data_IF_194682054054
#
_entry.id   IF_194682054054
#
_cell.length_a   1.000
_cell.length_b   1.000
_cell.length_c   1.000
_cell.angle_alpha   90.00
_cell.angle_beta   90.00
_cell.angle_gamma   90.00
#
_symmetry.space_group_name_H-M   'P 1'
#
loop_
_entity.id
_entity.type
_entity.pdbx_description
1 polymer ?
#
# COMPACT_ATOMS: atom_id res chain seq x y z
N UNK A 1 20.17 -29.08 -25.04
CA UNK A 1 19.39 -27.58 -25.09
C UNK A 1 18.49 -27.62 -23.35
N UNK A 2 19.03 -27.12 -22.40
CA UNK A 2 18.51 -26.85 -21.32
C UNK A 2 17.77 -25.78 -21.59
N UNK A 3 16.26 -25.44 -21.24
CA UNK A 3 15.59 -24.16 -21.56
C UNK A 3 15.84 -23.83 -20.24
N UNK A 4 16.10 -22.73 -19.83
CA UNK A 4 16.20 -22.08 -17.63
C UNK A 4 15.10 -21.72 -17.91
N UNK A 5 14.75 -21.95 -16.50
CA UNK A 5 13.05 -21.68 -16.30
C UNK A 5 13.35 -20.21 -16.06
N UNK A 6 12.58 -19.04 -16.89
CA UNK A 6 12.35 -17.98 -16.57
C UNK A 6 11.82 -17.87 -14.90
N UNK A 7 12.26 -17.58 -14.56
CA UNK A 7 11.89 -17.45 -12.82
C UNK A 7 11.13 -15.48 -12.94
N UNK A 8 10.09 -16.02 -12.61
CA UNK A 8 9.31 -14.84 -13.07
C UNK A 8 9.21 -14.45 -11.70
N UNK A 9 9.96 -13.56 -11.13
CA UNK A 9 9.92 -13.14 -9.83
C UNK A 9 8.57 -12.30 -9.81
N UNK A 10 7.36 -12.79 -9.48
CA UNK A 10 6.20 -11.83 -9.18
C UNK A 10 6.99 -10.99 -8.01
N UNK A 11 6.53 -9.85 -8.11
CA UNK A 11 6.48 -8.62 -6.74
C UNK A 11 5.41 -9.28 -6.06
N UNK A 12 5.50 -10.08 -5.24
CA UNK A 12 4.14 -10.80 -3.91
C UNK A 12 4.05 -9.83 -2.74
N UNK A 13 5.18 -8.28 -2.51
CA UNK A 13 4.81 -7.93 -1.76
C UNK A 13 5.56 -6.32 -2.06
N UNK A 14 5.08 -5.17 -1.31
CA UNK A 14 5.72 -3.79 -1.56
C UNK A 14 6.12 -3.70 0.08
N UNK A 15 7.66 -3.09 0.03
CA UNK A 15 8.40 -2.91 1.15
C UNK A 15 8.57 -1.39 1.23
N UNK A 16 8.67 -1.05 2.78
CA UNK A 16 8.97 0.06 3.30
C UNK A 16 9.72 -0.26 4.42
N UNK A 17 11.50 0.26 4.13
CA UNK A 17 12.38 -0.26 5.22
C UNK A 17 12.84 0.98 6.21
N UNK A 18 12.18 0.43 7.34
CA UNK A 18 12.27 1.47 8.56
C UNK A 18 13.49 1.95 9.23
N UNK A 19 14.07 2.69 9.90
CA UNK A 19 15.04 2.75 11.02
C UNK A 19 15.26 1.24 12.07
N UNK A 20 16.49 1.16 12.29
CA UNK A 20 16.50 0.23 13.22
C UNK A 20 15.75 -1.20 13.47
N UNK A 21 15.46 -1.30 12.02
CA UNK A 21 15.22 -2.72 11.45
C UNK A 21 13.86 -2.78 11.27
N UNK A 22 13.08 -1.38 11.18
CA UNK A 22 11.38 -1.81 10.99
C UNK A 22 11.16 -2.22 9.93
N UNK A 23 10.42 -2.69 9.28
CA UNK A 23 9.79 -2.69 8.18
C UNK A 23 8.02 -2.86 8.10
N UNK A 24 7.63 -2.24 6.84
CA UNK A 24 6.57 -2.65 6.58
C UNK A 24 6.04 -3.11 4.88
N UNK A 25 5.35 -4.05 5.21
CA UNK A 25 5.46 -5.30 3.60
C UNK A 25 3.62 -4.81 3.47
N UNK A 26 3.52 -4.90 2.37
CA UNK A 26 2.00 -4.78 1.73
C UNK A 26 1.83 -5.54 0.76
N UNK A 27 1.16 -6.26 0.95
CA UNK A 27 0.58 -7.18 -0.54
C UNK A 27 -1.17 -7.04 -0.62
N UNK A 28 -1.49 -7.77 -1.81
CA UNK A 28 -2.70 -8.10 -1.85
C UNK A 28 -3.16 -9.12 -2.40
N UNK A 29 -4.03 -9.41 -1.35
CA UNK A 29 -4.74 -11.17 -1.14
C UNK A 29 -5.93 -11.77 -2.12
N UNK A 30 -6.30 -10.15 -2.77
CA UNK A 30 -7.28 -10.76 -3.73
C UNK A 30 -8.65 -9.74 -3.33
N UNK A 31 -9.69 -9.74 -4.06
CA UNK A 31 -10.63 -8.94 -4.18
C UNK A 31 -11.60 -9.38 -3.36
N UNK A 32 -12.49 -8.66 -2.15
CA UNK A 32 -13.14 -8.50 -1.53
C UNK A 32 -14.59 -9.14 -2.07
N UNK A 33 -15.21 -9.00 -2.95
CA UNK A 33 -16.13 -9.25 -3.72
C UNK A 33 -15.62 -10.08 -5.31
N UNK A 34 -15.47 -11.07 -5.28
CA UNK A 34 -14.48 -11.40 -6.42
C UNK A 34 -15.87 -11.86 -7.70
N UNK A 35 -17.15 -12.04 -7.45
CA UNK A 35 -17.95 -12.46 -8.17
C UNK A 35 -18.84 -11.19 -8.26
N UNK A 36 -18.71 -9.93 -7.69
CA UNK A 36 -19.41 -8.51 -8.30
C UNK A 36 -18.40 -8.30 -9.64
N UNK A 37 -19.07 -7.61 -10.96
CA UNK A 37 -18.17 -7.15 -12.09
C UNK A 37 -18.93 -6.16 -12.48
N UNK A 38 -19.93 -5.51 -12.33
CA UNK A 38 -21.04 -4.96 -12.53
C UNK A 38 -21.32 -3.42 -11.46
N UNK A 39 -20.56 -3.37 -10.47
CA UNK A 39 -20.57 -2.78 -9.54
C UNK A 39 -18.69 -1.54 -9.47
N UNK A 40 -18.84 -0.41 -9.79
CA UNK A 40 -17.77 0.15 -10.02
C UNK A 40 -16.87 -0.10 -9.18
N UNK A 41 -17.78 -0.06 -7.65
CA UNK A 41 -16.97 0.57 -6.12
C UNK A 41 -16.52 -0.66 -5.43
N UNK A 42 -17.83 -1.47 -5.69
CA UNK A 42 -17.73 -3.56 -4.82
C UNK A 42 -16.57 -3.72 -5.68
N UNK A 43 -16.62 -3.96 -7.04
CA UNK A 43 -16.07 -4.79 -7.82
C UNK A 43 -14.79 -4.81 -7.97
N UNK A 44 -14.08 -3.19 -6.98
CA UNK A 44 -12.44 -2.86 -6.88
C UNK A 44 -12.09 -2.71 -5.14
N UNK A 45 -12.79 -3.24 -4.42
CA UNK A 45 -12.33 -3.37 -3.44
C UNK A 45 -11.12 -4.57 -3.21
N UNK A 46 -10.30 -4.42 -2.47
CA UNK A 46 -8.98 -5.11 -2.34
C UNK A 46 -8.75 -5.63 -0.94
N UNK A 47 -8.73 -7.32 -0.75
CA UNK A 47 -8.22 -7.64 1.19
C UNK A 47 -6.55 -7.02 0.62
N UNK A 48 -5.95 -6.05 1.64
CA UNK A 48 -4.82 -5.88 1.70
C UNK A 48 -3.83 -6.70 2.87
N UNK A 49 -3.21 -7.22 2.95
CA UNK A 49 -2.20 -7.56 3.74
C UNK A 49 -1.16 -6.91 4.50
N UNK A 50 -1.02 -6.51 5.77
CA UNK A 50 0.04 -6.17 6.05
C UNK A 50 0.63 -6.24 6.62
N UNK A 51 2.06 -5.97 7.20
CA UNK A 51 3.08 -6.67 8.09
C UNK A 51 4.11 -5.56 8.66
N UNK A 52 4.05 -5.48 9.69
CA UNK A 52 4.48 -4.45 10.16
C UNK A 52 5.59 -4.47 11.52
N UNK A 53 6.78 -4.69 11.15
CA UNK A 53 7.64 -4.36 12.45
C UNK A 53 8.44 -3.42 12.72
N UNK A 54 8.31 -3.03 14.32
CA UNK A 54 8.78 -1.73 14.93
C UNK A 54 9.49 -2.18 16.32
N UNK A 55 10.22 -1.49 16.99
CA UNK A 55 10.98 -1.54 17.99
C UNK A 55 10.24 -2.23 19.18
N UNK A 56 8.83 -2.12 19.01
CA UNK A 56 8.26 -2.19 20.18
C UNK A 56 7.32 -3.75 20.00
N UNK A 57 6.72 -4.31 18.93
CA UNK A 57 6.76 -5.33 18.14
C UNK A 57 6.01 -5.28 16.81
N UNK A 58 5.71 -6.51 16.44
CA UNK A 58 5.20 -7.13 15.30
C UNK A 58 4.16 -7.50 15.06
N UNK A 59 3.14 -6.87 14.28
CA UNK A 59 1.93 -7.27 13.74
C UNK A 59 1.55 -7.55 12.29
N UNK A 60 0.44 -8.18 12.19
CA UNK A 60 -0.07 -8.09 11.14
C UNK A 60 -1.87 -8.18 10.47
N UNK A 61 -2.32 -7.35 9.79
CA UNK A 61 -3.44 -7.55 9.49
C UNK A 61 -3.86 -7.93 7.87
N UNK A 62 -5.30 -7.66 7.78
CA UNK A 62 -6.02 -7.95 6.71
C UNK A 62 -7.36 -7.51 6.83
N UNK A 63 -7.34 -6.60 5.77
CA UNK A 63 -8.71 -5.88 5.69
C UNK A 63 -9.10 -5.21 4.47
N UNK A 64 -10.05 -5.48 4.06
CA UNK A 64 -10.80 -4.65 2.66
C UNK A 64 -10.58 -3.46 2.84
N UNK A 65 -9.08 -2.69 2.72
CA UNK A 65 -9.47 -1.11 2.83
C UNK A 65 -8.73 -0.20 1.90
N UNK A 66 -8.23 -0.96 0.61
CA UNK A 66 -8.16 -0.18 -0.31
C UNK A 66 -8.63 -0.92 -1.65
N UNK A 67 -9.14 0.17 -2.55
CA UNK A 67 -9.39 -0.09 -3.69
C UNK A 67 -8.36 0.00 -4.69
N UNK A 68 -8.84 -0.80 -6.29
CA UNK A 68 -7.69 -1.07 -6.99
C UNK A 68 -7.50 0.78 -7.75
N UNK A 69 -8.48 1.47 -7.81
CA UNK A 69 -7.93 2.93 -7.96
C UNK A 69 -7.47 3.60 -6.88
N UNK A 70 -7.02 3.28 -5.43
CA UNK A 70 -6.22 3.76 -4.37
C UNK A 70 -5.01 3.10 -4.38
N UNK A 71 -4.85 2.15 -4.79
CA UNK A 71 -3.46 1.49 -5.46
C UNK A 71 -2.63 2.12 -6.05
N UNK A 72 -3.86 2.27 -7.52
CA UNK A 72 -3.02 3.11 -8.41
C UNK A 72 -2.85 4.67 -8.15
N UNK A 73 -3.31 5.42 -7.06
CA UNK A 73 -3.05 6.54 -6.46
C UNK A 73 -1.79 6.80 -5.54
N UNK A 74 -2.00 5.87 -4.73
CA UNK A 74 -0.83 5.40 -4.17
C UNK A 74 0.76 5.14 -4.84
N UNK A 75 0.90 4.46 -5.98
CA UNK A 75 1.62 3.81 -6.68
C UNK A 75 2.75 5.26 -7.86
N UNK A 76 1.30 6.20 -8.17
CA UNK A 76 1.56 7.62 -9.02
C UNK A 76 2.07 8.48 -7.16
N UNK A 77 1.72 8.32 -6.51
CA UNK A 77 2.13 9.23 -5.25
C UNK A 77 3.61 9.23 -5.49
N UNK A 78 3.74 7.95 -4.54
CA UNK A 78 5.41 7.18 -4.60
C UNK A 78 6.27 7.53 -5.88
N UNK A 79 5.68 7.50 -6.82
CA UNK A 79 6.27 7.59 -8.46
C UNK A 79 6.89 8.68 -8.81
N UNK A 80 6.13 9.71 -8.11
CA UNK A 80 5.79 11.49 -8.32
C UNK A 80 7.13 11.71 -7.15
N UNK A 81 7.02 11.71 -5.70
CA UNK A 81 7.92 11.86 -5.02
C UNK A 81 9.02 11.24 -5.31
N UNK A 82 9.51 10.19 -6.08
CA UNK A 82 10.98 9.40 -6.30
C UNK A 82 11.26 10.53 -7.39
N UNK A 83 10.50 10.68 -8.55
CA UNK A 83 11.00 11.60 -9.56
C UNK A 83 11.48 13.08 -9.17
N UNK A 84 11.35 13.47 -7.81
CA UNK A 84 11.14 14.96 -6.92
C UNK A 84 10.13 15.70 -7.56
N UNK A 85 9.00 15.28 -8.37
CA UNK A 85 8.06 15.72 -8.77
C UNK A 85 6.71 15.47 -7.48
N UNK A 86 6.70 15.53 -5.83
CA UNK A 86 5.31 15.46 -5.44
C UNK A 86 4.57 16.65 -5.50
N UNK A 87 3.27 16.42 -6.14
CA UNK A 87 2.50 17.28 -6.09
C UNK A 87 1.64 17.24 -4.63
N UNK A 88 1.44 16.52 -4.06
CA UNK A 88 1.08 16.16 -2.59
C UNK A 88 1.93 15.65 -1.15
N UNK A 89 1.76 16.19 -0.24
CA UNK A 89 2.95 15.49 0.84
C UNK A 89 1.97 14.55 1.22
N UNK A 90 0.78 14.11 1.14
CA UNK A 90 0.04 13.19 1.51
C UNK A 90 -0.60 12.41 1.04
N UNK A 91 -0.98 11.27 1.19
CA UNK A 91 -1.69 10.30 0.20
C UNK A 91 -3.12 9.40 1.11
N UNK A 92 -4.23 9.61 1.26
CA UNK A 92 -5.02 9.47 2.07
C UNK A 92 -6.33 8.31 1.38
N UNK A 93 -7.05 7.57 2.20
CA UNK A 93 -7.99 6.48 1.11
C UNK A 93 -9.51 6.96 2.25
N UNK A 94 -10.05 6.32 0.88
CA UNK A 94 -11.97 6.01 1.59
C UNK A 94 -11.60 5.50 3.06
N UNK A 95 -11.16 4.80 2.91
CA UNK A 95 -10.87 3.81 4.75
C UNK A 95 -9.87 4.12 5.36
N UNK A 96 -9.68 4.78 6.60
CA UNK A 96 -8.63 5.13 7.37
C UNK A 96 -7.76 4.55 8.01
N UNK A 97 -7.99 3.25 7.42
CA UNK A 97 -6.92 2.19 7.75
C UNK A 97 -5.51 2.49 7.84
N UNK A 98 -5.02 3.11 6.54
CA UNK A 98 -3.58 3.63 6.11
C UNK A 98 -3.52 4.74 5.35
N UNK A 99 -2.66 5.72 5.77
CA UNK A 99 -2.59 6.82 5.03
C UNK A 99 -0.85 7.15 5.35
N UNK A 100 -0.08 8.04 4.43
CA UNK A 100 0.97 8.39 3.87
C UNK A 100 1.43 9.68 3.98
N UNK A 101 2.55 10.01 4.54
CA UNK A 101 2.76 11.83 4.21
C UNK A 101 4.71 11.36 3.98
N UNK A 102 4.73 12.37 3.18
CA UNK A 102 6.07 12.64 2.85
C UNK A 102 6.64 13.66 3.29
N UNK A 103 7.61 13.75 4.16
CA UNK A 103 8.30 14.68 4.54
C UNK A 103 10.00 14.52 4.55
N UNK A 104 10.12 15.70 4.21
CA UNK A 104 11.47 16.12 3.40
C UNK A 104 12.24 17.25 5.03
N UNK A 105 12.71 16.70 5.89
CA UNK A 105 13.77 17.86 6.90
C UNK A 105 14.93 17.62 6.78
N UNK A 106 15.91 17.46 5.74
CA UNK A 106 17.12 16.51 5.43
C UNK A 106 16.87 15.68 5.28
N UNK A 107 16.29 14.57 5.62
CA UNK A 107 16.33 13.49 5.25
C UNK A 107 14.82 12.51 4.85
N UNK A 108 14.89 12.31 3.29
CA UNK A 108 13.55 11.71 3.08
C UNK A 108 12.70 10.88 3.76
N UNK A 109 11.85 10.54 4.09
CA UNK A 109 10.93 9.82 5.17
C UNK A 109 9.66 9.35 4.25
N UNK A 110 9.14 8.82 4.34
CA UNK A 110 7.54 8.74 4.30
C UNK A 110 7.23 8.04 6.13
N UNK A 111 6.06 9.03 6.06
CA UNK A 111 5.54 8.30 7.48
C UNK A 111 4.00 7.61 6.93
N UNK A 112 3.84 6.48 7.20
CA UNK A 112 3.17 5.55 7.39
C UNK A 112 2.35 5.47 8.75
N UNK A 113 0.98 5.73 8.69
CA UNK A 113 -0.17 5.79 9.69
C UNK A 113 -1.18 4.59 10.14
N UNK A 114 -0.90 3.11 10.69
CA UNK A 114 -1.75 1.95 10.63
C UNK A 114 -2.81 2.76 11.86
N UNK A 115 -4.41 2.68 11.22
CA UNK A 115 -5.50 2.41 12.43
C UNK A 115 -6.51 1.91 11.96
N UNK A 116 -7.40 1.75 12.87
CA UNK A 116 -8.76 0.64 12.71
C UNK A 116 -8.00 -0.81 12.78
N UNK A 117 -8.26 -1.43 12.10
CA UNK A 117 -7.83 -2.69 11.44
C UNK A 117 -6.60 -3.38 11.69
N UNK A 118 -6.10 -1.92 10.92
CA UNK A 118 -4.28 -2.05 10.75
C UNK A 118 -3.71 -1.56 11.80
N UNK A 119 -4.00 -0.93 12.68
CA UNK A 119 -3.24 -1.38 14.25
C UNK A 119 -2.90 -1.80 15.04
N UNK A 120 -1.50 -1.69 15.84
CA UNK A 120 -1.11 -3.05 16.63
C UNK A 120 -1.93 -3.53 17.29
N UNK A 121 -2.75 -4.64 17.57
CA UNK A 121 -3.24 -5.27 18.21
C UNK A 121 -3.89 -5.09 19.90
N UNK A 122 -2.40 -4.81 20.53
CA UNK A 122 -2.24 -4.27 21.82
C UNK A 122 -2.84 -2.63 22.18
N UNK A 123 -2.84 -2.27 21.07
CA UNK A 123 -3.58 -0.92 21.15
C UNK A 123 -5.15 -0.66 21.96
N UNK A 124 -5.25 -0.12 22.72
CA UNK A 124 -6.33 0.74 23.16
C UNK A 124 -7.46 0.77 22.26
N UNK A 125 -8.73 0.50 22.83
CA UNK A 125 -9.94 1.19 20.95
C UNK A 125 -9.32 2.41 20.93
N UNK A 126 -9.60 3.20 21.23
CA UNK A 126 -9.26 4.76 21.42
C UNK A 126 -8.40 5.07 20.52
N UNK A 127 -7.02 4.10 20.68
CA UNK A 127 -5.82 4.69 20.44
C UNK A 127 -5.72 4.40 18.75
N UNK A 128 -6.69 3.40 18.78
CA UNK A 128 -6.94 2.30 17.44
C UNK A 128 -7.08 3.44 16.25
N UNK A 129 -8.33 4.20 16.66
CA UNK A 129 -8.78 5.35 16.26
C UNK A 129 -7.74 6.12 15.33
N UNK A 130 -6.89 6.76 16.54
CA UNK A 130 -5.63 7.84 16.29
C UNK A 130 -4.62 7.55 15.19
N UNK A 131 -4.45 5.85 15.68
CA UNK A 131 -4.03 4.95 14.71
C UNK A 131 -2.38 5.40 15.24
N UNK A 132 -1.39 5.05 14.79
CA UNK A 132 0.27 4.46 14.92
C UNK A 132 1.06 4.77 14.15
N UNK A 133 1.38 6.18 13.97
CA UNK A 133 2.67 6.17 13.23
C UNK A 133 4.18 5.84 12.83
N UNK A 134 4.44 5.47 11.79
CA UNK A 134 6.13 5.00 11.70
C UNK A 134 6.48 5.45 10.43
N UNK A 135 7.99 5.54 10.79
CA UNK A 135 9.02 6.32 9.99
C UNK A 135 9.78 5.60 9.36
N UNK A 136 9.82 5.86 8.15
CA UNK A 136 10.54 5.28 6.86
C UNK A 136 11.42 5.72 6.52
N UNK A 137 12.69 5.92 6.90
CA UNK A 137 13.72 6.77 5.58
C UNK A 137 14.12 6.48 4.62
N UNK A 138 13.90 7.05 3.33
CA UNK A 138 13.77 6.86 2.14
C UNK A 138 14.81 7.30 1.07
N UNK A 139 15.27 6.09 0.10
CA UNK A 139 15.86 6.67 -0.65
C UNK A 139 14.54 6.99 -2.25
N UNK A 140 14.80 7.44 -3.20
CA UNK A 140 13.85 8.36 -3.66
C UNK A 140 13.46 6.67 -5.02
N UNK A 141 14.86 6.39 -5.25
CA UNK A 141 15.18 4.55 -5.88
C UNK A 141 13.65 3.68 -5.19
N UNK A 142 13.58 3.68 -4.04
CA UNK A 142 12.93 2.94 -3.64
C UNK A 142 11.44 3.77 -3.63
N UNK A 143 10.79 4.47 -3.65
CA UNK A 143 9.92 5.13 -3.93
C UNK A 143 9.49 4.35 -4.89
N UNK A 144 10.26 4.87 -6.26
CA UNK A 144 9.63 4.37 -7.47
C UNK A 144 10.03 2.52 -7.54
N UNK A 145 10.52 2.16 -6.90
CA UNK A 145 10.66 0.52 -6.81
C UNK A 145 9.38 0.51 -6.20
N UNK A 146 8.80 0.61 -4.71
CA UNK A 146 7.49 0.84 -4.49
C UNK A 146 6.38 0.58 -5.06
N UNK A 147 6.56 1.83 -5.83
CA UNK A 147 5.19 2.11 -7.10
C UNK A 147 5.30 0.87 -8.17
N UNK A 148 6.84 0.36 -8.57
CA UNK A 148 6.50 -0.66 -9.51
C UNK A 148 6.13 -1.83 -8.96
N UNK A 149 6.29 -2.66 -7.65
CA UNK A 149 5.96 -2.74 -6.83
C UNK A 149 4.12 -3.34 -6.77
N UNK A 150 3.47 -2.04 -6.85
CA UNK A 150 1.98 -1.39 -6.75
C UNK A 150 1.32 -2.00 -7.86
N UNK A 151 2.21 -1.24 -9.07
CA UNK A 151 1.50 -1.86 -10.14
C UNK A 151 1.82 -3.02 -10.85
N UNK A 152 2.49 -3.95 -10.07
CA UNK A 152 2.70 -5.34 -10.12
C UNK A 152 1.26 -6.17 -9.80
N UNK A 153 0.86 -5.74 -8.33
CA UNK A 153 -0.53 -6.11 -8.15
C UNK A 153 -1.86 -5.56 -8.62
N UNK A 154 -1.12 -4.02 -9.46
CA UNK A 154 -2.68 -3.70 -10.59
C UNK A 154 -2.58 -4.92 -12.11
N UNK A 155 -1.84 -5.63 -12.00
CA UNK A 155 -1.60 -6.24 -13.42
C UNK A 155 -2.16 -7.55 -13.04
N UNK A 156 -1.96 -7.64 -11.83
CA UNK A 156 -2.64 -9.38 -11.44
C UNK A 156 -3.84 -9.32 -10.65
N UNK A 157 -4.94 -7.81 -10.31
CA UNK A 157 -5.86 -7.61 -9.83
C UNK A 157 -6.12 -5.76 -10.86
N UNK A 158 -6.54 -6.70 -11.77
CA UNK A 158 -7.01 -4.99 -12.24
C UNK A 158 -8.17 -4.27 -12.21
N UNK A 159 -8.12 -3.33 -12.57
CA UNK A 159 -9.73 -2.35 -12.19
C UNK A 159 -10.83 -3.73 -12.69
N UNK A 160 -11.91 -3.60 -12.04
CA UNK A 160 -13.03 -4.29 -12.66
C UNK A 160 -14.25 -3.35 -13.21
N UNK A 161 -15.39 -3.60 -13.47
CA UNK A 161 -16.70 -2.55 -14.14
C UNK A 161 -16.38 -1.67 -15.16
N UNK A 162 -17.26 -1.76 -16.00
CA UNK A 162 -16.95 -0.79 -17.00
C UNK A 162 -17.38 0.52 -16.19
N UNK A 163 -16.36 1.38 -16.90
CA UNK A 163 -16.62 2.77 -16.94
C UNK A 163 -18.02 3.02 -17.60
N UNK A 164 -19.14 3.40 -17.52
CA UNK A 164 -20.46 2.97 -17.91
C UNK A 164 -20.38 3.73 -19.47
N UNK A 165 -20.64 2.16 -20.50
CA UNK A 165 -20.51 2.86 -21.80
C UNK A 165 -21.35 4.02 -22.12
N UNK A 166 -20.91 5.34 -22.52
CA UNK A 166 -21.79 6.30 -23.38
C UNK A 166 -22.26 5.80 -24.52
N UNK A 167 -23.30 5.47 -24.35
CA UNK A 167 -24.40 4.83 -25.47
C UNK A 167 -24.64 6.07 -26.74
#
# INVERSE_FOLDING_TARGET
MRTCPCIVIRADEMTLHGERGGTFRLSIDGYQFPETTDDRWDANWLFVRGHVQDPQGEWTFRDPCLTTFEVQELAEWFDSIGHGQASSQECSFTEPNLRFEYVDEGTPAIVARFAHESAPPWQLREERFVGTAQIFPVALNDLTRAASDLRAFLRQFPERGEAGGAA
#
